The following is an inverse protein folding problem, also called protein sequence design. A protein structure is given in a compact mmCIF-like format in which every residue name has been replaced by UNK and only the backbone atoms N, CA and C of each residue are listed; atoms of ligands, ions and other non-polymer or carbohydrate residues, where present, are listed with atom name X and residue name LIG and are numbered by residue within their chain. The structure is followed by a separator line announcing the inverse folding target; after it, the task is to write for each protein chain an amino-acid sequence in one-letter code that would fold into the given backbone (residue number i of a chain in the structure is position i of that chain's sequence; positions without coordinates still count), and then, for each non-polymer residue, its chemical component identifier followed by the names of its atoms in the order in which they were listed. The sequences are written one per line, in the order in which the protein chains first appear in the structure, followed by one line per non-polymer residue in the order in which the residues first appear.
data_IF_273127477570
#
_entry.id   IF_273127477570
#
_cell.length_a   1.000
_cell.length_b   1.000
_cell.length_c   1.000
_cell.angle_alpha   90.00
_cell.angle_beta   90.00
_cell.angle_gamma   90.00
#
_symmetry.space_group_name_H-M   'P 1'
#
loop_
_entity.id
_entity.type
_entity.pdbx_description
1 polymer ?
#
# COMPACT_ATOMS: atom_id res chain seq x y z
N UNK A 1 -38.97 -16.34 -55.89
CA UNK A 1 -38.96 -16.74 -54.61
C UNK A 1 -37.38 -16.37 -53.50
N UNK A 2 -36.19 -15.85 -54.31
CA UNK A 2 -34.96 -15.70 -53.59
C UNK A 2 -35.11 -13.93 -52.81
N UNK A 3 -36.04 -13.04 -52.86
CA UNK A 3 -35.78 -11.39 -52.86
C UNK A 3 -36.56 -12.05 -51.00
N UNK A 4 -37.58 -12.59 -51.03
CA UNK A 4 -38.22 -12.40 -49.66
C UNK A 4 -37.75 -13.39 -48.44
N UNK A 5 -36.81 -14.17 -48.82
CA UNK A 5 -35.86 -15.30 -48.30
C UNK A 5 -34.50 -14.35 -47.52
N UNK A 6 -34.23 -13.11 -47.89
CA UNK A 6 -33.19 -12.02 -47.97
C UNK A 6 -33.72 -11.31 -47.15
N UNK A 7 -35.10 -10.32 -47.07
CA UNK A 7 -35.40 -9.56 -46.40
C UNK A 7 -35.95 -10.18 -44.78
N UNK A 8 -36.04 -11.36 -44.38
CA UNK A 8 -36.46 -12.21 -43.72
C UNK A 8 -35.07 -12.65 -42.51
N UNK A 9 -33.50 -12.81 -43.25
CA UNK A 9 -32.65 -13.21 -43.06
C UNK A 9 -32.43 -12.07 -42.42
N UNK A 10 -32.42 -10.44 -43.23
CA UNK A 10 -32.07 -9.01 -42.25
C UNK A 10 -32.66 -8.89 -41.71
N UNK A 11 -34.28 -9.37 -41.13
CA UNK A 11 -34.81 -9.10 -39.91
C UNK A 11 -34.75 -9.67 -39.07
N UNK A 12 -34.07 -10.93 -39.30
CA UNK A 12 -33.95 -11.72 -37.96
C UNK A 12 -32.27 -11.51 -37.55
N UNK A 13 -31.21 -10.48 -38.18
CA UNK A 13 -29.97 -10.09 -37.73
C UNK A 13 -30.23 -9.17 -36.93
N UNK A 14 -31.05 -8.22 -37.30
CA UNK A 14 -31.58 -6.62 -36.56
C UNK A 14 -32.31 -7.32 -34.93
N UNK A 15 -33.06 -8.36 -34.74
CA UNK A 15 -33.83 -8.77 -33.61
C UNK A 15 -32.58 -9.59 -32.95
N UNK A 16 -31.39 -9.99 -33.50
CA UNK A 16 -30.62 -10.62 -32.93
C UNK A 16 -29.50 -9.76 -32.34
N UNK A 17 -29.39 -8.53 -32.91
CA UNK A 17 -28.50 -7.54 -32.58
C UNK A 17 -29.22 -6.43 -31.84
N UNK A 18 -30.33 -6.55 -31.37
CA UNK A 18 -31.40 -5.33 -30.28
C UNK A 18 -31.11 -6.20 -28.77
N UNK A 19 -31.31 -8.00 -29.39
CA UNK A 19 -31.52 -8.52 -28.12
C UNK A 19 -30.17 -8.66 -27.09
N UNK A 20 -28.83 -7.71 -28.08
CA UNK A 20 -27.43 -8.54 -26.88
C UNK A 20 -27.05 -6.75 -26.32
N UNK A 21 -28.10 -5.98 -26.81
CA UNK A 21 -27.70 -4.60 -25.96
C UNK A 21 -28.65 -4.13 -24.80
N UNK A 22 -28.93 -5.50 -24.24
CA UNK A 22 -30.00 -5.21 -22.79
C UNK A 22 -29.15 -6.12 -21.78
N UNK A 23 -27.92 -6.83 -22.02
CA UNK A 23 -26.95 -6.78 -20.86
C UNK A 23 -26.94 -5.76 -20.04
N UNK A 24 -27.67 -5.42 -19.21
CA UNK A 24 -27.12 -4.46 -18.01
C UNK A 24 -25.90 -4.34 -17.52
N UNK A 25 -25.37 -3.88 -17.86
CA UNK A 25 -23.65 -4.13 -17.24
C UNK A 25 -24.24 -3.90 -15.87
N UNK A 26 -23.37 -5.38 -15.11
CA UNK A 26 -23.27 -5.60 -14.26
C UNK A 26 -23.06 -4.43 -13.11
N UNK A 27 -23.63 -4.42 -12.36
CA UNK A 27 -23.47 -3.18 -11.22
C UNK A 27 -21.89 -2.78 -10.95
N UNK A 28 -21.43 -1.71 -11.01
CA UNK A 28 -20.03 -2.06 -10.53
C UNK A 28 -19.39 -2.20 -9.37
N UNK A 29 -19.29 -3.45 -9.04
CA UNK A 29 -18.92 -4.06 -7.86
C UNK A 29 -18.24 -3.15 -6.85
N UNK A 30 -17.66 -2.13 -7.47
CA UNK A 30 -17.06 -1.31 -6.46
C UNK A 30 -17.85 -1.28 -4.61
N UNK A 31 -18.96 -1.49 -4.87
CA UNK A 31 -19.83 -1.09 -3.51
C UNK A 31 -19.46 -2.29 -2.40
N UNK A 32 -19.00 -3.94 -2.86
CA UNK A 32 -18.54 -4.95 -2.36
C UNK A 32 -16.94 -4.82 -1.21
N UNK A 33 -16.36 -3.68 -1.44
CA UNK A 33 -15.20 -3.72 -0.93
C UNK A 33 -14.61 -3.47 0.31
N UNK A 34 -16.13 -3.53 1.46
CA UNK A 34 -16.60 -3.25 2.67
C UNK A 34 -16.52 -4.59 3.36
N UNK A 35 -16.73 -5.82 2.76
CA UNK A 35 -16.54 -7.03 3.20
C UNK A 35 -15.31 -8.17 3.18
N UNK A 36 -14.22 -8.15 3.65
CA UNK A 36 -13.23 -8.18 3.70
C UNK A 36 -13.34 -10.05 3.69
N UNK A 37 -13.98 -10.64 4.32
CA UNK A 37 -13.90 -12.47 4.42
C UNK A 37 -15.41 -12.64 5.05
N UNK A 38 -15.92 -13.34 4.69
CA UNK A 38 -17.29 -13.95 5.60
C UNK A 38 -16.42 -15.38 6.22
N UNK A 39 -16.82 -15.55 7.15
CA UNK A 39 -16.22 -16.49 8.10
C UNK A 39 -17.85 -17.47 8.27
N UNK A 40 -18.07 -18.75 8.31
CA UNK A 40 -19.00 -19.88 8.73
C UNK A 40 -18.55 -19.67 10.09
N UNK A 41 -19.36 -19.60 11.05
CA UNK A 41 -19.40 -20.42 12.45
C UNK A 41 -20.32 -21.06 12.89
N UNK A 42 -20.18 -22.28 13.79
CA UNK A 42 -21.54 -23.07 13.82
C UNK A 42 -21.49 -22.78 15.41
N UNK A 43 -21.94 -22.29 16.33
CA UNK A 43 -22.18 -22.57 17.59
C UNK A 43 -23.38 -22.78 18.38
N UNK A 44 -23.65 -23.58 19.21
CA UNK A 44 -25.16 -24.42 19.77
C UNK A 44 -26.10 -25.02 18.47
N UNK A 45 -25.18 -25.79 17.56
CA UNK A 45 -26.42 -26.02 16.73
C UNK A 45 -26.73 -25.09 15.34
N UNK A 46 -26.52 -23.55 15.37
CA UNK A 46 -26.68 -23.02 14.65
C UNK A 46 -25.79 -22.16 13.74
N UNK A 47 -26.22 -21.96 12.57
CA UNK A 47 -24.81 -21.17 11.81
C UNK A 47 -25.25 -19.82 12.03
N UNK A 48 -24.23 -19.03 11.66
CA UNK A 48 -23.52 -17.58 12.02
C UNK A 48 -22.62 -17.24 10.66
N UNK A 49 -22.86 -16.22 10.40
CA UNK A 49 -22.33 -15.37 8.80
C UNK A 49 -21.56 -14.46 9.64
N UNK A 50 -20.42 -14.60 9.94
CA UNK A 50 -19.74 -13.75 10.44
C UNK A 50 -18.63 -12.59 9.80
N UNK A 51 -19.06 -11.31 9.26
CA UNK A 51 -18.59 -10.68 8.17
C UNK A 51 -17.54 -9.90 9.11
N UNK A 52 -16.23 -9.99 8.43
CA UNK A 52 -15.20 -8.87 8.96
C UNK A 52 -15.11 -7.25 7.94
N UNK A 53 -15.52 -6.37 8.20
CA UNK A 53 -15.49 -5.20 8.11
C UNK A 53 -14.68 -4.12 8.16
N UNK A 54 -14.23 -3.02 7.14
CA UNK A 54 -12.51 -2.45 7.32
C UNK A 54 -13.37 -1.65 8.49
N UNK A 55 -12.71 -0.25 8.88
CA UNK A 55 -13.30 0.54 9.68
C UNK A 55 -13.14 1.83 9.07
N UNK A 56 -14.27 2.44 9.49
CA UNK A 56 -14.59 3.57 8.91
C UNK A 56 -14.34 4.44 10.14
N UNK A 57 -13.52 5.58 9.39
CA UNK A 57 -13.01 6.75 10.30
C UNK A 57 -13.92 7.97 9.69
N UNK A 58 -14.73 8.64 10.98
CA UNK A 58 -15.46 9.74 10.79
C UNK A 58 -14.48 10.63 11.38
N UNK A 59 -13.89 11.55 10.61
CA UNK A 59 -13.12 13.04 11.09
C UNK A 59 -14.32 14.07 11.17
N UNK A 60 -13.81 15.49 11.27
CA UNK A 60 -14.62 16.74 11.49
C UNK A 60 -14.25 17.40 10.33
N UNK A 61 -14.90 17.98 9.51
CA UNK A 61 -14.82 18.21 8.18
C UNK A 61 -13.56 19.37 7.97
N UNK A 62 -12.59 19.08 6.81
CA UNK A 62 -11.53 19.62 7.02
C UNK A 62 -11.67 21.40 6.77
N UNK A 63 -10.98 21.85 7.27
CA UNK A 63 -10.94 23.63 7.42
C UNK A 63 -9.70 24.02 6.82
N UNK A 64 -9.61 24.65 5.68
CA UNK A 64 -7.95 25.20 5.56
C UNK A 64 -7.73 26.41 5.64
N UNK A 65 -7.35 27.26 6.77
CA UNK A 65 -6.70 28.94 6.82
C UNK A 65 -6.40 29.30 5.77
N UNK A 66 -5.79 28.75 4.93
CA UNK A 66 -5.03 29.08 3.35
C UNK A 66 -4.87 28.22 2.42
N UNK A 67 -4.66 28.92 0.93
CA UNK A 67 -4.40 27.77 -0.05
C UNK A 67 -3.05 26.63 0.26
N UNK A 68 -1.95 27.01 1.34
CA UNK A 68 -1.00 26.19 1.11
C UNK A 68 -0.93 24.82 2.08
N UNK A 69 -1.67 25.15 3.21
CA UNK A 69 -2.40 24.16 3.92
C UNK A 69 -3.14 23.20 3.04
N UNK A 70 -3.86 23.49 2.52
CA UNK A 70 -4.75 22.54 1.40
C UNK A 70 -3.75 22.08 0.70
N UNK A 71 -3.21 22.20 -0.18
CA UNK A 71 -1.56 21.99 -1.04
C UNK A 71 -1.17 21.05 0.01
N UNK A 72 -0.44 21.28 1.18
CA UNK A 72 -0.07 20.44 1.70
C UNK A 72 -0.63 18.88 2.43
N UNK A 73 -1.87 19.49 2.45
CA UNK A 73 -2.64 18.17 3.13
C UNK A 73 -2.98 17.10 1.71
N UNK A 74 -3.10 17.53 0.31
CA UNK A 74 -3.61 16.59 -1.15
C UNK A 74 -2.25 16.26 -1.63
N UNK A 75 -0.87 16.80 -1.26
CA UNK A 75 0.80 16.78 -1.42
C UNK A 75 0.80 15.36 -0.40
N UNK A 76 0.33 15.61 1.01
CA UNK A 76 0.55 14.65 1.99
C UNK A 76 -0.57 12.96 1.59
N UNK A 77 -1.75 13.47 0.79
CA UNK A 77 -2.51 12.68 0.57
C UNK A 77 -1.69 11.01 -0.31
N UNK A 78 -1.26 12.35 -1.81
CA UNK A 78 -0.49 11.67 -2.58
C UNK A 78 0.65 10.69 -2.58
N UNK A 79 1.41 11.24 -1.33
CA UNK A 79 2.86 11.07 -1.09
C UNK A 79 2.47 9.54 -0.22
N UNK A 80 1.30 9.57 0.78
CA UNK A 80 1.11 7.92 1.67
C UNK A 80 0.51 7.28 0.60
N UNK A 81 -0.51 7.67 -0.05
CA UNK A 81 -0.78 6.46 -0.99
C UNK A 81 0.24 5.85 -1.77
N UNK A 82 0.84 6.42 -2.04
CA UNK A 82 2.11 6.09 -3.27
C UNK A 82 3.16 5.54 -2.45
N UNK A 83 3.12 5.61 -1.21
CA UNK A 83 4.65 4.82 -0.33
C UNK A 83 4.18 3.98 0.89
N UNK A 84 3.02 3.60 1.19
CA UNK A 84 2.34 3.03 2.00
C UNK A 84 2.31 1.68 1.75
N UNK A 85 2.07 1.22 0.47
CA UNK A 85 2.47 -0.07 0.90
C UNK A 85 3.90 -0.62 0.08
N UNK A 86 4.83 0.45 -0.35
CA UNK A 86 5.83 0.13 0.07
C UNK A 86 6.70 -0.05 1.32
N UNK A 87 6.18 1.13 2.47
CA UNK A 87 6.22 0.66 3.95
C UNK A 87 6.07 -0.17 4.66
N UNK A 88 4.57 -0.83 3.92
CA UNK A 88 4.16 -2.68 4.70
C UNK A 88 5.01 -3.57 3.80
N UNK A 89 5.37 -2.92 2.76
CA UNK A 89 6.26 -4.08 1.96
C UNK A 89 7.86 -4.88 2.67
N UNK A 90 7.97 -3.25 2.65
CA UNK A 90 9.95 -3.35 3.12
C UNK A 90 9.64 -3.83 4.61
N UNK A 91 8.63 -3.45 5.63
CA UNK A 91 8.98 -3.59 7.02
C UNK A 91 8.42 -5.28 7.04
N UNK A 92 7.82 -6.23 6.40
CA UNK A 92 7.38 -7.24 6.39
C UNK A 92 8.99 -7.99 5.48
N UNK A 93 9.90 -7.67 4.81
CA UNK A 93 10.83 -8.24 4.20
C UNK A 93 12.13 -8.04 5.37
N UNK A 94 11.87 -7.05 6.44
CA UNK A 94 12.51 -6.60 7.27
C UNK A 94 12.38 -7.66 8.60
N UNK A 95 11.06 -8.21 8.70
CA UNK A 95 10.70 -8.82 9.66
C UNK A 95 11.45 -10.43 9.17
N UNK A 96 10.92 -11.02 8.05
CA UNK A 96 11.57 -11.55 7.34
C UNK A 96 13.03 -12.26 7.15
N UNK A 97 14.01 -11.22 7.16
CA UNK A 97 15.53 -10.77 7.38
C UNK A 97 15.84 -11.45 8.38
N UNK A 98 15.15 -10.84 9.60
CA UNK A 98 15.27 -10.79 11.17
C UNK A 98 15.36 -12.13 11.28
N UNK A 99 14.15 -12.66 11.09
CA UNK A 99 13.71 -14.38 11.42
C UNK A 99 15.00 -15.26 10.45
N UNK A 100 15.21 -15.11 9.59
CA UNK A 100 16.40 -15.89 8.86
C UNK A 100 17.85 -15.57 9.56
N UNK A 101 17.76 -14.59 9.86
CA UNK A 101 19.48 -14.21 10.61
C UNK A 101 19.04 -14.91 12.04
N UNK A 102 18.11 -15.11 12.77
CA UNK A 102 18.22 -15.10 13.85
C UNK A 102 18.57 -17.07 14.08
N UNK A 103 18.03 -17.66 12.65
CA UNK A 103 18.31 -19.15 12.40
C UNK A 103 19.82 -19.30 12.26
N UNK A 104 20.65 -18.57 11.56
CA UNK A 104 22.30 -18.61 11.43
C UNK A 104 22.80 -18.28 12.75
N UNK A 105 23.46 -19.13 13.43
CA UNK A 105 24.56 -18.75 14.56
C UNK A 105 25.58 -18.19 14.24
N UNK A 106 26.32 -18.94 12.85
CA UNK A 106 28.21 -18.10 12.60
C UNK A 106 27.72 -16.50 12.35
N UNK A 107 28.30 -15.72 12.97
CA UNK A 107 28.11 -14.13 12.09
C UNK A 107 28.65 -14.17 11.54
N UNK A 108 29.57 -14.88 10.58
CA UNK A 108 30.48 -14.19 9.12
C UNK A 108 29.39 -15.02 7.94
N UNK A 109 28.38 -16.31 8.44
CA UNK A 109 27.29 -16.60 7.48
C UNK A 109 26.19 -15.57 7.49
N UNK A 110 26.06 -14.86 8.75
CA UNK A 110 24.83 -14.03 8.81
C UNK A 110 25.09 -12.53 7.55
N UNK A 111 26.77 -12.17 8.00
CA UNK A 111 27.13 -11.33 7.17
C UNK A 111 26.95 -11.27 5.71
N UNK A 112 27.37 -12.52 4.74
CA UNK A 112 27.20 -13.21 3.68
C UNK A 112 25.83 -13.07 3.44
N UNK A 113 25.02 -14.19 4.00
CA UNK A 113 23.31 -13.86 3.60
C UNK A 113 22.71 -12.63 3.64
N UNK A 114 23.05 -11.62 4.74
CA UNK A 114 22.45 -10.37 4.71
C UNK A 114 22.94 -9.53 3.48
N UNK A 115 23.83 -9.52 3.29
CA UNK A 115 24.84 -9.11 1.55
C UNK A 115 24.36 -9.46 0.19
N UNK A 116 23.72 -10.80 0.22
CA UNK A 116 23.14 -11.53 -0.80
C UNK A 116 21.80 -10.89 -0.46
N UNK A 117 21.31 -11.05 0.44
CA UNK A 117 19.84 -10.67 0.57
C UNK A 117 19.24 -9.24 0.10
N UNK A 118 20.32 -8.33 0.71
CA UNK A 118 20.00 -6.80 0.36
C UNK A 118 20.35 -6.66 -1.28
N UNK A 119 21.48 -7.44 -1.93
CA UNK A 119 21.07 -6.94 -2.68
C UNK A 119 20.05 -7.55 -4.12
N UNK A 120 19.56 -8.76 -2.84
CA UNK A 120 18.33 -8.94 -4.16
C UNK A 120 17.21 -7.95 -3.82
N UNK A 121 17.21 -7.26 -2.47
CA UNK A 121 16.34 -6.89 -2.41
C UNK A 121 16.68 -5.06 -3.19
N UNK A 122 17.58 -4.67 -3.05
CA UNK A 122 17.73 -3.55 -4.23
C UNK A 122 17.32 -3.64 -5.51
N UNK A 123 17.75 -4.77 -5.93
CA UNK A 123 17.76 -4.97 -7.29
C UNK A 123 15.66 -4.93 -7.72
N UNK A 124 15.40 -5.81 -6.61
CA UNK A 124 14.03 -6.09 -7.17
C UNK A 124 13.10 -4.25 -6.75
N UNK A 125 13.67 -3.56 -5.46
CA UNK A 125 12.40 -2.38 -5.77
C UNK A 125 13.72 -1.12 -6.16
N UNK A 126 14.46 -1.41 -6.51
CA UNK A 126 15.48 -0.09 -7.10
C UNK A 126 14.66 1.00 -8.38
N UNK A 127 14.07 0.58 -8.83
CA UNK A 127 13.28 0.84 -9.89
C UNK A 127 12.26 2.13 -9.77
N UNK A 128 11.25 1.23 -8.23
CA UNK A 128 10.27 2.40 -7.50
C UNK A 128 10.70 3.21 -7.07
N UNK A 129 12.16 3.29 -6.26
CA UNK A 129 12.68 3.65 -5.61
C UNK A 129 13.31 5.47 -6.43
N UNK A 130 14.08 5.00 -7.21
CA UNK A 130 14.45 6.07 -7.93
C UNK A 130 13.32 6.75 -8.48
N UNK A 131 12.25 6.10 -8.72
CA UNK A 131 10.82 7.35 -9.35
C UNK A 131 10.26 7.82 -8.12
N UNK A 132 10.47 7.62 -6.90
CA UNK A 132 10.49 8.37 -5.64
C UNK A 132 10.32 10.21 -5.39
N UNK A 133 10.32 10.90 -5.46
CA UNK A 133 10.61 12.45 -4.90
C UNK A 133 11.13 12.30 -3.46
N UNK A 134 12.35 13.42 -3.38
CA UNK A 134 12.61 13.10 -2.05
C UNK A 134 11.58 13.33 -0.67
N UNK A 135 10.21 14.18 -0.96
CA UNK A 135 9.58 14.20 0.00
C UNK A 135 8.60 12.76 0.28
N UNK A 136 8.30 11.80 -0.80
CA UNK A 136 8.07 10.80 -1.07
C UNK A 136 9.02 9.80 -0.29
N UNK A 137 10.18 10.00 -0.47
CA UNK A 137 11.63 8.93 0.75
C UNK A 137 11.02 9.02 1.92
N UNK A 138 11.17 10.57 2.07
CA UNK A 138 10.95 11.19 3.54
C UNK A 138 9.72 10.18 4.02
N UNK A 139 8.14 10.77 3.69
CA UNK A 139 7.33 9.93 3.97
C UNK A 139 7.04 8.34 3.85
N UNK A 140 8.10 7.68 3.03
CA UNK A 140 8.20 6.40 3.19
C UNK A 140 8.60 5.83 4.36
N UNK A 141 10.03 6.72 4.99
CA UNK A 141 10.45 6.09 6.25
C UNK A 141 9.95 6.23 7.39
N UNK A 142 8.69 7.85 7.34
CA UNK A 142 8.14 7.96 8.66
C UNK A 142 6.90 7.01 8.44
N UNK A 143 6.71 6.09 7.58
CA UNK A 143 5.76 4.74 7.00
C UNK A 143 6.08 3.67 7.73
N UNK A 144 7.70 3.67 7.33
CA UNK A 144 7.84 2.60 8.06
C UNK A 144 8.50 2.57 9.60
N UNK A 145 9.02 3.90 10.24
CA UNK A 145 8.78 4.06 11.31
C UNK A 145 7.32 3.65 12.25
N UNK A 146 6.16 4.29 11.54
CA UNK A 146 4.82 3.86 11.98
C UNK A 146 4.69 2.19 12.06
N UNK A 147 5.27 1.32 11.59
CA UNK A 147 5.10 0.14 10.50
C UNK A 147 5.59 -0.81 12.07
N UNK A 148 6.76 -0.40 12.42
CA UNK A 148 7.85 -0.90 12.57
C UNK A 148 8.27 -1.39 14.28
N UNK A 149 7.56 -0.36 14.97
CA UNK A 149 7.83 0.21 16.60
C UNK A 149 9.52 0.46 16.37
N UNK A 150 10.32 0.55 15.50
CA UNK A 150 11.55 1.21 15.28
C UNK A 150 11.71 2.06 14.77
N UNK A 151 12.67 3.26 15.21
CA UNK A 151 12.82 4.22 14.27
C UNK A 151 13.68 3.89 13.30
N UNK A 152 13.13 4.48 11.85
CA UNK A 152 14.09 3.94 10.94
C UNK A 152 15.64 4.71 11.10
N UNK A 153 15.63 4.98 11.80
CA UNK A 153 17.31 5.27 12.47
C UNK A 153 18.09 3.95 12.74
N UNK A 154 17.09 3.46 13.91
CA UNK A 154 17.81 2.35 14.82
C UNK A 154 17.77 1.31 13.36
N UNK A 155 16.56 1.25 12.58
CA UNK A 155 16.58 0.07 11.64
C UNK A 155 18.25 0.06 10.63
N UNK A 156 18.40 1.33 10.34
CA UNK A 156 19.80 1.72 9.38
C UNK A 156 20.40 1.26 10.30
N UNK A 157 20.97 1.68 11.63
CA UNK A 157 22.00 1.62 12.35
C UNK A 157 22.07 0.19 12.73
N UNK A 158 20.83 -1.18 12.74
CA UNK A 158 20.95 -2.06 12.85
C UNK A 158 21.53 -2.76 11.23
N UNK A 159 21.32 -2.23 10.28
CA UNK A 159 21.77 -3.21 9.13
C UNK A 159 23.44 -2.04 8.22
N UNK A 160 23.27 -1.19 8.79
CA UNK A 160 24.55 -0.37 8.23
C UNK A 160 26.09 -0.88 8.44
N UNK A 161 25.93 -1.52 9.10
CA UNK A 161 27.30 -2.25 9.27
C UNK A 161 27.37 -3.71 8.31
N UNK A 162 26.48 -3.65 7.48
CA UNK A 162 26.69 -5.13 7.03
C UNK A 162 26.36 -4.70 5.11
N UNK A 163 25.83 -3.31 4.86
CA UNK A 163 25.10 -3.15 3.56
C UNK A 163 26.62 -2.09 3.02
N UNK A 164 26.02 -2.60 1.66
CA UNK A 164 27.11 -1.47 0.34
C UNK A 164 26.93 0.04 0.60
N UNK A 165 28.06 0.38 0.30
CA UNK A 165 27.99 1.80 0.35
C UNK A 165 27.04 2.78 -0.94
N UNK A 166 27.01 1.98 -1.71
CA UNK A 166 25.77 2.12 -2.89
C UNK A 166 24.67 2.23 -2.10
N UNK A 167 23.98 1.50 -1.37
CA UNK A 167 22.79 1.50 -0.91
C UNK A 167 22.37 2.57 0.07
N UNK A 168 23.38 2.92 0.80
CA UNK A 168 23.47 3.99 1.85
C UNK A 168 24.01 5.17 1.41
N UNK A 169 24.47 5.32 0.10
CA UNK A 169 24.51 6.69 -0.38
C UNK A 169 23.26 6.86 -1.25
N UNK A 170 22.07 5.94 -1.96
CA UNK A 170 20.77 6.10 -2.51
C UNK A 170 20.32 6.15 -1.15
N UNK A 171 20.29 6.10 -0.13
CA UNK A 171 19.22 6.05 0.99
C UNK A 171 19.55 7.28 1.27
N UNK A 172 21.35 7.89 2.02
CA UNK A 172 21.51 9.21 1.99
C UNK A 172 21.12 10.54 1.26
N UNK A 173 20.62 9.74 -0.03
CA UNK A 173 20.04 10.78 -1.32
C UNK A 173 18.56 11.34 -1.35
N UNK A 174 18.20 10.13 -0.66
CA UNK A 174 16.67 10.10 -0.58
C UNK A 174 16.47 11.18 0.80
N UNK A 175 16.68 11.08 1.64
CA UNK A 175 17.08 11.38 3.08
C UNK A 175 17.66 12.19 3.86
N UNK A 176 17.18 13.66 3.09
CA UNK A 176 18.25 14.42 3.33
C UNK A 176 18.50 15.13 4.62
N UNK A 177 17.57 14.56 5.79
CA UNK A 177 17.89 15.41 7.48
C UNK A 177 17.00 14.90 8.39
N UNK A 178 16.11 14.17 8.40
CA UNK A 178 15.24 13.98 9.65
C UNK A 178 15.15 12.07 9.69
N UNK A 179 16.39 11.53 9.87
CA UNK A 179 16.46 10.05 10.14
C UNK A 179 15.92 9.87 11.70
N UNK A 180 16.23 10.84 12.37
CA UNK A 180 16.25 10.74 14.28
C UNK A 180 14.60 10.71 15.01
N UNK A 181 14.38 11.83 14.02
CA UNK A 181 13.03 12.02 14.95
C UNK A 181 11.63 10.73 14.55
N UNK A 182 11.77 9.98 15.30
CA UNK A 182 10.36 9.00 15.19
C UNK A 182 9.14 9.67 14.81
N UNK A 183 8.13 8.30 14.15
CA UNK A 183 6.78 8.79 14.17
C UNK A 183 5.79 9.03 15.28
N UNK A 184 4.90 10.40 15.38
CA UNK A 184 4.33 10.71 16.60
C UNK A 184 2.95 11.14 15.58
N UNK A 185 2.03 10.17 16.08
CA UNK A 185 0.73 10.10 15.56
C UNK A 185 -0.45 11.15 16.27
N UNK A 186 0.25 11.37 17.39
CA UNK A 186 -0.94 12.26 18.57
C UNK A 186 -0.26 13.92 18.34
N UNK A 187 0.96 14.20 17.67
CA UNK A 187 1.75 15.37 17.64
C UNK A 187 1.64 16.05 15.89
N UNK A 188 2.53 15.98 16.07
CA UNK A 188 3.50 16.47 14.46
C UNK A 188 2.92 15.79 13.41
N UNK A 189 2.78 14.22 13.77
CA UNK A 189 2.14 13.16 12.10
C UNK A 189 0.79 12.96 12.34
N UNK A 190 0.19 13.76 13.12
CA UNK A 190 -1.51 13.68 13.27
C UNK A 190 -2.10 14.01 11.90
N UNK A 191 -1.33 14.75 10.60
CA UNK A 191 -2.14 15.13 9.45
C UNK A 191 -1.80 13.45 8.81
N UNK A 192 -0.46 13.18 9.09
CA UNK A 192 -0.65 11.50 8.14
C UNK A 192 -1.05 10.50 8.63
N UNK A 193 -1.35 9.77 10.14
CA UNK A 193 -1.82 9.70 10.53
C UNK A 193 -3.52 9.53 9.82
N UNK A 194 -4.32 10.77 10.22
CA UNK A 194 -5.49 10.77 9.79
C UNK A 194 -5.63 10.50 8.00
N UNK A 195 -4.84 10.61 7.18
CA UNK A 195 -4.58 10.37 5.79
C UNK A 195 -4.00 8.87 5.75
N UNK A 196 -3.54 8.15 6.34
CA UNK A 196 -3.78 6.74 6.51
C UNK A 196 -4.56 5.87 6.63
N UNK A 197 -5.43 6.47 8.00
CA UNK A 197 -6.34 5.54 8.27
C UNK A 197 -7.60 5.81 7.48
N UNK A 198 -7.64 6.98 6.85
CA UNK A 198 -8.87 7.24 5.40
C UNK A 198 -8.25 6.17 4.12
N UNK A 199 -6.69 6.23 3.91
CA UNK A 199 -6.22 5.25 2.49
C UNK A 199 -6.70 3.96 3.13
N UNK A 200 -6.44 3.33 4.59
CA UNK A 200 -6.31 2.12 4.46
C UNK A 200 -7.90 1.64 4.69
N UNK A 201 -8.94 2.52 5.08
CA UNK A 201 -10.13 2.31 5.01
C UNK A 201 -11.32 2.83 3.62
N UNK A 202 -10.17 2.79 2.96
CA UNK A 202 -10.78 2.91 1.46
C UNK A 202 -11.32 4.33 1.06
N UNK A 203 -11.59 5.55 2.18
CA UNK A 203 -12.34 6.59 1.98
C UNK A 203 -11.29 7.55 1.47
N UNK A 204 -10.15 7.75 1.16
CA UNK A 204 -9.25 8.45 0.07
C UNK A 204 -8.87 7.71 -1.20
#
# INVERSE_FOLDING_TARGET
MSRAICILILSLITIYAWSKDRQKSPIPSQDIQFIEQVELQVKDNDTFYLAHMHNIYVYPKLTFSNKQQERFYWKTVRDVKKTLPFAKLLTQEMIFADKQLAKIADQKKRKQWWKKYEKYLFKKYEQDFRKMTASQGQMLMKLMDRESDRTSYEIIKHYRGKASANFWQFIAKLFKNDLKEGYDAEDKDRIVERVINLVEAGQL
#
